data_IF_315404415797
#
_entry.id   IF_315404415797
#
_cell.length_a   1.000
_cell.length_b   1.000
_cell.length_c   1.000
_cell.angle_alpha   90.00
_cell.angle_beta   90.00
_cell.angle_gamma   90.00
#
_symmetry.space_group_name_H-M   'P 1'
#
loop_
_entity.id
_entity.type
_entity.pdbx_description
1 polymer ?
#
# COMPACT_ATOMS: atom_id res chain seq x y z
N UNK A 1 -38.08 -37.66 -1.41
CA UNK A 1 -36.63 -37.90 -2.19
C UNK A 1 -37.44 -36.62 -3.30
N UNK A 2 -37.28 -35.80 -3.51
CA UNK A 2 -37.32 -34.55 -4.65
C UNK A 2 -36.82 -33.10 -4.73
N UNK A 3 -35.97 -32.73 -3.27
CA UNK A 3 -35.78 -31.22 -2.92
C UNK A 3 -34.25 -31.04 -3.07
N UNK A 4 -33.28 -31.91 -3.74
CA UNK A 4 -32.14 -31.83 -3.89
C UNK A 4 -31.11 -31.07 -4.28
N UNK A 5 -31.94 -30.50 -5.46
CA UNK A 5 -31.65 -30.53 -6.68
C UNK A 5 -31.37 -28.97 -7.28
N UNK A 6 -32.35 -28.39 -6.69
CA UNK A 6 -32.76 -26.98 -6.83
C UNK A 6 -31.76 -25.91 -7.01
N UNK A 7 -31.03 -25.99 -5.77
CA UNK A 7 -29.84 -25.35 -5.34
C UNK A 7 -28.45 -25.05 -6.33
N UNK A 8 -28.34 -25.94 -6.85
CA UNK A 8 -26.84 -25.60 -8.04
C UNK A 8 -27.39 -24.55 -9.04
N UNK A 9 -28.19 -24.05 -9.21
CA UNK A 9 -29.19 -23.25 -10.32
C UNK A 9 -28.78 -21.64 -10.32
N UNK A 10 -28.22 -21.45 -8.74
CA UNK A 10 -28.53 -19.86 -8.50
C UNK A 10 -26.99 -19.79 -8.14
N UNK A 11 -26.16 -20.32 -8.14
CA UNK A 11 -24.83 -19.67 -8.20
C UNK A 11 -23.27 -19.61 -9.02
N UNK A 12 -23.97 -19.08 -10.30
CA UNK A 12 -23.48 -19.12 -11.25
C UNK A 12 -23.28 -17.65 -11.94
N UNK A 13 -24.26 -16.88 -11.52
CA UNK A 13 -23.98 -15.11 -11.73
C UNK A 13 -24.16 -14.25 -11.00
N UNK A 14 -23.38 -14.41 -9.67
CA UNK A 14 -22.99 -13.39 -8.67
C UNK A 14 -21.97 -13.82 -7.98
N UNK A 15 -20.83 -13.72 -8.73
CA UNK A 15 -19.31 -12.97 -8.06
C UNK A 15 -18.76 -12.00 -9.27
N UNK A 16 -19.20 -10.89 -8.76
CA UNK A 16 -18.21 -10.08 -9.28
C UNK A 16 -17.13 -10.42 -8.73
N UNK A 17 -16.36 -11.40 -8.98
CA UNK A 17 -14.92 -11.69 -9.33
C UNK A 17 -13.89 -11.09 -9.17
N UNK A 18 -13.33 -11.12 -7.91
CA UNK A 18 -12.23 -10.06 -7.70
C UNK A 18 -11.14 -9.97 -9.10
N UNK A 19 -11.30 -8.74 -9.46
CA UNK A 19 -10.44 -8.09 -10.75
C UNK A 19 -9.64 -9.09 -11.41
N UNK A 20 -10.21 -9.99 -12.16
CA UNK A 20 -9.69 -10.42 -13.45
C UNK A 20 -7.72 -10.66 -13.40
N UNK A 21 -7.40 -11.87 -13.23
CA UNK A 21 -6.27 -12.11 -13.23
C UNK A 21 -4.93 -11.47 -13.94
N UNK A 22 -4.40 -10.67 -13.24
CA UNK A 22 -3.93 -9.62 -14.05
C UNK A 22 -2.34 -10.45 -15.05
N UNK A 23 -2.44 -11.25 -14.39
CA UNK A 23 -1.40 -12.10 -14.92
C UNK A 23 -1.93 -13.29 -16.49
N UNK A 24 -3.01 -13.07 -16.74
CA UNK A 24 -3.54 -13.49 -17.66
C UNK A 24 -3.56 -12.51 -18.85
N UNK A 25 -4.28 -11.31 -18.35
CA UNK A 25 -4.04 -10.11 -19.07
C UNK A 25 -2.61 -9.58 -20.04
N UNK A 26 -1.89 -10.02 -19.08
CA UNK A 26 -0.22 -9.66 -19.11
C UNK A 26 -0.23 -11.07 -20.16
N UNK A 27 -0.12 -12.32 -19.57
CA UNK A 27 0.18 -13.34 -20.75
C UNK A 27 -0.31 -13.10 -21.99
N UNK A 28 -1.72 -12.72 -22.43
CA UNK A 28 -2.41 -12.17 -23.89
C UNK A 28 -1.28 -11.27 -24.25
N UNK A 29 -0.83 -10.36 -23.39
CA UNK A 29 -0.43 -8.98 -24.32
C UNK A 29 0.99 -9.28 -24.70
N UNK A 30 1.52 -10.30 -24.18
CA UNK A 30 2.75 -10.69 -24.29
C UNK A 30 2.76 -11.89 -25.59
N UNK A 31 1.83 -12.57 -25.63
CA UNK A 31 1.38 -13.48 -26.55
C UNK A 31 1.33 -12.78 -27.98
N UNK A 32 0.75 -12.00 -27.79
CA UNK A 32 0.24 -10.69 -29.19
C UNK A 32 1.51 -9.89 -29.62
N UNK A 33 2.62 -9.95 -28.54
CA UNK A 33 3.74 -8.69 -28.80
C UNK A 33 4.79 -10.07 -29.57
N UNK A 34 4.66 -11.08 -28.84
CA UNK A 34 5.96 -12.29 -29.44
C UNK A 34 4.88 -12.83 -30.86
N UNK A 35 4.00 -13.24 -31.39
CA UNK A 35 2.97 -13.53 -32.56
C UNK A 35 3.40 -12.12 -34.04
N UNK A 36 3.83 -10.89 -33.03
CA UNK A 36 3.64 -10.04 -34.42
C UNK A 36 5.16 -9.69 -34.28
N UNK A 37 5.94 -10.09 -33.45
CA UNK A 37 7.55 -10.18 -33.65
C UNK A 37 7.94 -10.89 -34.69
N UNK A 38 7.33 -12.42 -34.59
CA UNK A 38 7.71 -13.80 -35.09
C UNK A 38 7.16 -13.53 -36.29
N UNK A 39 6.47 -12.42 -37.17
CA UNK A 39 5.96 -12.83 -38.35
C UNK A 39 6.64 -11.17 -38.95
N UNK A 40 7.11 -10.56 -38.26
CA UNK A 40 8.04 -9.01 -39.08
C UNK A 40 9.50 -9.55 -39.49
N UNK A 41 10.07 -10.94 -39.10
CA UNK A 41 11.26 -11.25 -39.48
C UNK A 41 12.32 -10.32 -39.39
N UNK A 42 12.05 -9.03 -38.79
CA UNK A 42 13.18 -8.27 -38.71
C UNK A 42 12.93 -7.78 -37.34
N UNK A 43 13.15 -8.89 -36.12
CA UNK A 43 13.27 -9.18 -35.13
C UNK A 43 13.92 -8.10 -33.81
N UNK A 44 14.80 -7.59 -34.53
CA UNK A 44 15.83 -6.83 -33.76
C UNK A 44 15.67 -5.43 -33.54
N UNK A 45 15.28 -4.82 -34.21
CA UNK A 45 14.15 -3.60 -33.69
C UNK A 45 13.56 -4.00 -32.75
N UNK A 46 12.47 -4.55 -32.51
CA UNK A 46 11.01 -4.76 -31.98
C UNK A 46 11.64 -5.38 -30.80
N UNK A 47 12.42 -6.15 -30.78
CA UNK A 47 13.94 -6.84 -29.41
C UNK A 47 13.34 -5.60 -28.20
N UNK A 48 15.07 -4.82 -28.78
CA UNK A 48 15.27 -3.25 -28.31
C UNK A 48 13.82 -2.34 -27.40
N UNK A 49 12.87 -1.77 -28.75
CA UNK A 49 11.77 -1.55 -27.65
C UNK A 49 10.55 -2.17 -26.85
N UNK A 50 10.76 -3.32 -26.63
CA UNK A 50 10.43 -4.07 -25.33
C UNK A 50 11.20 -4.09 -24.50
N UNK A 51 12.67 -4.26 -24.38
CA UNK A 51 13.40 -3.93 -23.41
C UNK A 51 12.92 -2.47 -22.98
N UNK A 52 13.23 -1.83 -23.80
CA UNK A 52 13.02 -0.25 -23.12
C UNK A 52 11.80 -0.07 -22.72
N UNK A 53 10.57 -0.38 -23.17
CA UNK A 53 9.70 -0.49 -22.43
C UNK A 53 9.49 -1.25 -20.96
N UNK A 54 10.01 -2.42 -20.77
CA UNK A 54 9.75 -3.19 -19.89
C UNK A 54 10.99 -2.41 -18.56
N UNK A 55 11.91 -1.93 -19.36
CA UNK A 55 12.56 -1.04 -18.46
C UNK A 55 12.54 0.14 -17.56
N UNK A 56 11.55 0.65 -18.26
CA UNK A 56 10.88 1.70 -18.44
C UNK A 56 9.60 1.43 -17.06
N UNK A 57 9.00 0.29 -17.76
CA UNK A 57 7.30 -0.36 -16.90
C UNK A 57 8.20 -0.50 -15.57
N UNK A 58 9.20 -1.23 -15.12
CA UNK A 58 9.91 -1.58 -14.14
C UNK A 58 10.34 -0.32 -13.56
N UNK A 59 10.59 0.53 -13.76
CA UNK A 59 11.48 1.48 -13.19
C UNK A 59 10.13 2.60 -12.78
N UNK A 60 8.76 2.84 -13.35
CA UNK A 60 8.01 3.40 -12.71
C UNK A 60 7.55 2.40 -11.46
N UNK A 61 7.04 1.57 -11.22
CA UNK A 61 6.82 0.33 -10.44
C UNK A 61 7.59 0.57 -9.02
N UNK A 62 8.93 0.13 -10.02
CA UNK A 62 9.44 0.91 -8.36
C UNK A 62 9.44 1.84 -7.51
N UNK A 63 9.48 2.88 -8.63
CA UNK A 63 8.98 4.28 -7.81
C UNK A 63 7.96 4.63 -7.34
N UNK A 64 7.08 4.34 -8.02
CA UNK A 64 5.58 3.93 -7.53
C UNK A 64 5.13 3.16 -6.07
N UNK A 65 5.60 1.87 -5.86
CA UNK A 65 5.92 1.31 -4.55
C UNK A 65 7.02 1.65 -3.66
N UNK A 66 7.87 2.77 -4.20
CA UNK A 66 8.28 3.19 -3.44
C UNK A 66 7.63 4.56 -1.90
N UNK A 67 7.15 5.41 -3.09
CA UNK A 67 6.27 5.85 -2.66
C UNK A 67 4.65 5.81 -1.72
N UNK A 68 4.29 4.34 -1.97
CA UNK A 68 3.75 3.64 -1.18
C UNK A 68 4.27 3.20 0.21
N UNK A 69 5.61 2.76 -0.22
CA UNK A 69 5.68 2.14 1.42
C UNK A 69 6.03 3.72 2.24
N UNK A 70 6.28 4.70 1.86
CA UNK A 70 6.47 5.95 2.11
C UNK A 70 5.36 6.26 3.11
N UNK A 71 4.35 6.20 2.39
CA UNK A 71 3.25 6.78 2.98
C UNK A 71 2.56 5.71 4.44
N UNK A 72 2.72 3.74 3.79
CA UNK A 72 2.43 3.29 4.90
C UNK A 72 3.11 3.38 6.03
N UNK A 73 4.49 3.33 6.44
CA UNK A 73 5.03 3.91 6.55
C UNK A 73 4.51 5.22 7.93
N UNK A 74 4.23 5.85 7.35
CA UNK A 74 4.23 7.62 7.94
C UNK A 74 2.67 7.43 8.82
N UNK A 75 1.77 6.67 8.47
CA UNK A 75 0.62 6.35 9.03
C UNK A 75 1.06 5.11 10.09
N UNK A 76 1.76 4.43 10.02
CA UNK A 76 2.31 3.49 11.37
C UNK A 76 3.29 3.83 12.21
N UNK A 77 3.78 4.72 11.47
CA UNK A 77 4.50 5.65 12.65
C UNK A 77 4.19 6.51 13.06
N UNK A 78 3.18 7.23 12.92
CA UNK A 78 2.10 8.17 13.62
C UNK A 78 1.44 6.83 14.96
N UNK A 79 0.70 5.87 14.58
CA UNK A 79 -0.11 4.90 15.65
C UNK A 79 1.10 4.14 16.28
N UNK A 80 2.36 4.05 15.87
CA UNK A 80 3.30 3.52 16.97
C UNK A 80 3.62 4.59 17.84
N UNK A 81 3.82 5.70 17.67
CA UNK A 81 4.03 7.20 18.43
C UNK A 81 3.05 7.73 19.26
N UNK A 82 1.81 7.56 18.93
CA UNK A 82 0.60 7.72 19.41
C UNK A 82 0.30 6.89 20.64
N UNK A 83 0.74 5.63 20.29
CA UNK A 83 0.30 4.54 21.27
C UNK A 83 1.92 4.35 22.55
N UNK A 84 2.49 5.34 22.21
CA UNK A 84 3.66 5.37 23.27
C UNK A 84 3.68 6.60 24.13
N UNK A 85 2.52 7.47 24.14
CA UNK A 85 2.37 8.74 24.64
C UNK A 85 1.38 8.46 25.84
N UNK A 86 1.91 9.02 27.03
CA UNK A 86 1.22 8.56 28.42
C UNK A 86 0.23 9.33 28.71
N UNK A 87 -0.96 9.00 29.44
CA UNK A 87 -2.18 9.54 29.65
C UNK A 87 -2.58 10.68 29.84
N UNK A 88 -1.14 11.19 30.87
CA UNK A 88 -1.34 12.50 32.08
C UNK A 88 0.21 12.85 31.49
N UNK A 89 0.18 14.20 31.57
CA UNK A 89 1.59 15.00 31.39
C UNK A 89 2.36 14.97 32.66
N UNK A 90 3.60 14.50 32.60
CA UNK A 90 4.47 14.28 33.74
C UNK A 90 5.15 15.95 34.90
N UNK A 91 4.47 17.15 33.59
CA UNK A 91 4.55 18.06 34.58
C UNK A 91 4.16 18.88 34.78
N UNK A 92 2.67 18.43 34.34
CA UNK A 92 2.14 19.45 35.14
C UNK A 92 0.46 18.83 35.38
N UNK A 93 0.21 17.34 35.23
CA UNK A 93 -0.73 16.44 35.25
C UNK A 93 -2.00 16.54 34.56
N UNK A 94 -1.84 17.47 33.23
CA UNK A 94 -2.81 17.09 32.28
C UNK A 94 -2.98 16.36 31.93
N UNK A 95 -4.12 16.10 31.11
CA UNK A 95 -4.83 14.76 30.67
C UNK A 95 -4.08 14.92 29.06
N UNK A 96 -3.45 13.97 28.49
CA UNK A 96 -2.91 13.87 26.84
C UNK A 96 -2.78 13.05 26.23
N UNK A 97 -3.27 12.79 25.13
CA UNK A 97 -3.74 12.08 24.40
C UNK A 97 -3.23 12.04 23.02
N UNK A 98 -3.53 10.96 22.06
CA UNK A 98 -2.72 10.96 20.58
C UNK A 98 -3.58 12.01 20.39
N UNK A 99 -4.83 12.74 19.78
CA UNK A 99 -5.38 13.91 19.99
C UNK A 99 -5.39 15.07 20.28
N UNK A 100 -4.58 15.05 21.12
CA UNK A 100 -4.44 16.47 22.18
C UNK A 100 -3.07 16.95 22.46
N UNK A 101 -2.28 16.08 22.42
CA UNK A 101 -0.61 16.05 21.63
C UNK A 101 -0.25 17.16 19.98
N UNK A 102 0.48 18.40 20.20
CA UNK A 102 0.58 18.68 18.85
C UNK A 102 1.94 18.16 18.51
N UNK A 103 2.00 17.61 17.87
CA UNK A 103 2.95 16.52 16.88
C UNK A 103 3.74 17.75 15.94
N UNK A 104 5.40 18.25 16.72
CA UNK A 104 6.37 18.66 16.15
C UNK A 104 6.81 17.70 15.62
N UNK A 105 7.26 16.91 15.54
CA UNK A 105 8.15 15.93 14.41
C UNK A 105 7.44 14.58 14.86
N UNK A 106 7.84 13.27 13.77
CA UNK A 106 6.82 12.03 13.54
C UNK A 106 7.14 11.23 15.17
N UNK A 107 8.05 11.68 16.42
CA UNK A 107 8.40 11.21 17.47
C UNK A 107 8.68 12.26 18.59
N UNK A 108 8.39 13.31 18.14
CA UNK A 108 8.31 15.08 19.47
C UNK A 108 6.85 14.97 19.34
N UNK A 109 6.46 15.30 20.32
CA UNK A 109 4.90 15.86 20.55
C UNK A 109 4.92 16.49 22.21
N UNK A 110 4.51 17.44 21.83
CA UNK A 110 4.66 18.98 22.71
C UNK A 110 2.66 19.07 24.43
N UNK A 111 2.98 19.13 25.14
CA UNK A 111 2.20 19.48 25.77
C UNK A 111 1.19 20.66 25.46
N UNK A 112 0.09 20.87 25.14
CA UNK A 112 -0.65 21.94 24.60
C UNK A 112 -0.96 22.92 25.58
N UNK A 113 -0.76 22.56 27.30
CA UNK A 113 -1.24 23.03 28.39
C UNK A 113 -0.05 23.75 29.23
N UNK A 114 1.19 23.00 29.08
CA UNK A 114 2.62 23.47 29.87
C UNK A 114 3.64 23.66 28.52
N UNK A 115 3.09 23.74 27.39
CA UNK A 115 4.33 23.87 25.96
C UNK A 115 5.49 22.68 26.80
N UNK A 116 5.57 21.65 27.76
CA UNK A 116 6.71 20.50 28.04
C UNK A 116 6.80 19.70 26.94
N UNK A 117 7.95 18.70 26.38
CA UNK A 117 8.04 17.96 25.68
C UNK A 117 7.42 16.22 26.24
N UNK A 118 6.36 15.88 25.24
CA UNK A 118 6.09 14.40 26.08
C UNK A 118 6.89 13.32 25.81
N UNK A 119 8.01 13.61 25.02
CA UNK A 119 8.65 12.17 24.60
C UNK A 119 10.22 11.95 25.62
N UNK A 120 10.74 12.83 26.84
CA UNK A 120 11.56 13.03 27.48
C UNK A 120 11.13 11.91 28.47
N UNK A 121 11.49 10.49 28.07
CA UNK A 121 11.97 9.60 28.18
C UNK A 121 11.80 9.02 30.07
N UNK A 122 11.38 7.87 29.82
CA UNK A 122 11.06 6.80 31.30
C UNK A 122 11.70 7.69 32.36
N UNK A 123 10.86 9.04 33.48
CA UNK A 123 11.17 8.50 34.75
C UNK A 123 10.78 7.31 35.62
N UNK A 124 11.81 6.93 36.06
CA UNK A 124 12.25 5.42 36.73
C UNK A 124 11.06 5.59 37.81
#
# INVERSE_FOLDING_TARGET
>A
MAESQNEKAASQEEEVELPMPWRQVQSAIWLIGLAILFWQSWWWPGILILVAISGLTQALVQVYVKRQRDQAQALQAQEVAAARLPETCPVCGAPVNARSAVWTSPTTATCPYCNSNLLRERAA
#
